data_IF_945247037326
#
_entry.id   IF_945247037326
#
_cell.length_a   1.000
_cell.length_b   1.000
_cell.length_c   1.000
_cell.angle_alpha   90.00
_cell.angle_beta   90.00
_cell.angle_gamma   90.00
#
_symmetry.space_group_name_H-M   'P 1'
#
loop_
_entity.id
_entity.type
_entity.pdbx_description
1 polymer ?
#
# COMPACT_ATOMS: atom_id res chain seq x y z
N UNK A 1 -2.51 -11.92 10.34
CA UNK A 1 -2.81 -10.04 11.51
C UNK A 1 -4.32 -9.49 11.31
N UNK A 2 -5.24 -10.01 12.15
CA UNK A 2 -6.37 -9.40 11.20
C UNK A 2 -6.62 -7.75 11.56
N UNK A 3 -6.58 -6.72 10.58
CA UNK A 3 -6.91 -5.61 10.57
C UNK A 3 -8.32 -4.68 10.31
N UNK A 4 -8.24 -3.78 11.34
CA UNK A 4 -9.31 -3.08 11.33
C UNK A 4 -10.20 -2.70 9.99
N UNK A 5 -11.27 -2.77 9.49
CA UNK A 5 -12.07 -2.54 8.05
C UNK A 5 -11.09 -1.37 7.73
N UNK A 6 -11.39 -0.07 8.41
CA UNK A 6 -10.62 1.48 7.50
C UNK A 6 -8.97 1.07 7.59
N UNK A 7 -8.54 0.04 8.51
CA UNK A 7 -7.08 0.26 8.23
C UNK A 7 -6.90 -0.73 6.65
N UNK A 8 -7.45 -1.88 6.67
CA UNK A 8 -7.54 -2.56 5.49
C UNK A 8 -7.45 -1.61 4.25
N UNK A 9 -8.67 -0.97 4.06
CA UNK A 9 -8.83 0.22 3.30
C UNK A 9 -7.88 0.66 2.96
N UNK A 10 -7.18 1.60 3.65
CA UNK A 10 -6.52 2.22 3.78
C UNK A 10 -4.77 1.57 3.28
N UNK A 11 -4.67 0.36 3.89
CA UNK A 11 -3.83 -0.58 3.02
C UNK A 11 -3.18 -0.80 1.34
N UNK A 12 -5.03 -1.28 1.03
CA UNK A 12 -5.43 -1.48 -0.50
C UNK A 12 -5.52 -0.35 -0.90
N UNK A 13 -6.03 1.05 -0.28
CA UNK A 13 -5.91 2.24 -1.12
C UNK A 13 -4.28 2.51 -1.42
N UNK A 14 -3.06 2.43 -1.01
CA UNK A 14 -1.86 2.62 -0.66
C UNK A 14 -1.01 1.51 -1.69
N UNK A 15 -1.80 0.40 -1.81
CA UNK A 15 -1.25 -0.71 -2.63
C UNK A 15 -1.89 -0.15 -4.07
N UNK A 16 -3.00 0.53 -4.36
CA UNK A 16 -3.62 1.16 -5.41
C UNK A 16 -2.95 1.80 -6.15
N UNK A 17 -2.33 2.98 -5.71
CA UNK A 17 -2.34 4.05 -5.91
C UNK A 17 -0.77 3.69 -6.11
N UNK A 18 -0.14 3.37 -5.52
CA UNK A 18 1.22 2.35 -6.34
C UNK A 18 2.06 1.87 -7.40
N UNK A 19 1.13 0.91 -7.10
CA UNK A 19 0.60 0.48 -9.46
C UNK A 19 0.06 1.45 -10.29
N UNK A 20 -1.29 2.10 -9.61
CA UNK A 20 -1.28 3.13 -11.09
C UNK A 20 -0.33 4.50 -10.91
N UNK A 21 1.00 4.67 -9.73
CA UNK A 21 1.87 5.28 -9.94
C UNK A 21 2.57 6.16 -11.33
N UNK A 22 2.76 4.99 -12.00
CA UNK A 22 3.72 4.92 -13.35
C UNK A 22 3.04 5.32 -14.51
N UNK A 23 1.20 5.36 -14.60
CA UNK A 23 0.60 5.33 -15.62
C UNK A 23 -0.37 4.06 -16.12
N UNK A 24 0.78 2.94 -15.79
CA UNK A 24 0.37 1.58 -16.54
C UNK A 24 0.05 0.58 -15.48
N UNK A 25 -0.63 -0.42 -15.40
CA UNK A 25 -0.84 -1.54 -14.33
C UNK A 25 -0.25 -2.78 -15.55
N UNK A 26 0.61 -2.98 -14.86
CA UNK A 26 1.31 -4.48 -15.60
C UNK A 26 0.96 -5.91 -15.10
N UNK A 27 1.09 -6.60 -15.64
CA UNK A 27 -0.08 -7.90 -15.64
C UNK A 27 0.82 -8.64 -14.15
N UNK A 28 2.20 -8.46 -13.75
CA UNK A 28 2.74 -9.11 -12.60
C UNK A 28 2.58 -8.24 -11.56
N UNK A 29 2.27 -6.76 -11.53
CA UNK A 29 1.63 -6.13 -10.68
C UNK A 29 -0.17 -6.83 -9.93
N UNK A 30 -0.76 -7.05 -11.08
CA UNK A 30 -1.69 -7.38 -10.98
C UNK A 30 -1.82 -8.66 -10.16
N UNK A 31 -0.72 -9.65 -10.62
CA UNK A 31 -0.62 -10.75 -9.91
C UNK A 31 -0.45 -11.04 -8.65
N UNK A 32 0.23 -10.05 -8.47
CA UNK A 32 0.70 -9.65 -6.63
C UNK A 32 -0.21 -8.85 -6.01
N UNK A 33 -1.25 -8.24 -6.80
CA UNK A 33 -2.08 -7.42 -6.21
C UNK A 33 -3.31 -8.98 -6.10
N UNK A 34 -3.74 -9.75 -6.67
CA UNK A 34 -4.28 -11.04 -6.47
C UNK A 34 -4.25 -12.17 -5.47
N UNK A 35 -2.92 -12.00 -5.27
CA UNK A 35 -1.80 -12.94 -4.05
C UNK A 35 -2.33 -12.10 -2.54
N UNK A 36 -2.27 -10.46 -2.81
CA UNK A 36 -2.67 -9.80 -1.62
C UNK A 36 -3.71 -9.72 -1.06
N UNK A 37 -5.01 -9.50 -2.01
CA UNK A 37 -6.48 -10.26 -2.17
C UNK A 37 -6.53 -11.52 -0.74
N UNK A 38 -5.76 -12.35 -1.31
CA UNK A 38 -5.70 -13.61 0.08
C UNK A 38 -5.24 -13.26 1.63
N UNK A 39 -3.66 -12.33 1.30
CA UNK A 39 -2.96 -12.27 2.44
C UNK A 39 -3.82 -10.89 3.57
N UNK A 40 -4.44 -10.25 2.93
CA UNK A 40 -4.78 -9.17 3.39
C UNK A 40 -6.33 -9.82 3.62
N UNK A 41 -7.37 -10.19 3.07
CA UNK A 41 -8.06 -10.46 3.14
C UNK A 41 -9.42 -9.74 2.86
N UNK A 42 -9.42 -9.42 1.17
CA UNK A 42 -10.16 -8.11 0.91
C UNK A 42 -10.36 -8.78 -0.53
N UNK A 43 -11.57 -8.69 -1.29
CA UNK A 43 -11.92 -8.80 -2.95
C UNK A 43 -12.43 -7.50 -3.51
N UNK A 44 -12.08 -7.66 -4.92
CA UNK A 44 -12.46 -6.88 -5.84
C UNK A 44 -13.27 -5.67 -5.34
N UNK A 45 -14.85 -6.23 -4.90
CA UNK A 45 -15.70 -4.93 -4.18
C UNK A 45 -15.00 -4.33 -2.96
N UNK A 46 -14.45 -5.06 -1.98
CA UNK A 46 -13.72 -4.09 -1.30
C UNK A 46 -12.59 -3.18 -1.68
N UNK A 47 -11.68 -3.31 -2.89
CA UNK A 47 -10.70 -3.01 -3.95
C UNK A 47 -12.02 -1.06 -4.47
N UNK A 48 -12.26 -2.05 -5.08
CA UNK A 48 -13.37 -0.83 -5.68
C UNK A 48 -13.83 0.83 -4.54
N UNK A 49 -13.88 0.15 -3.42
CA UNK A 49 -14.68 0.65 -2.10
C UNK A 49 -13.24 1.32 -1.65
N UNK A 50 -12.10 0.74 -1.26
CA UNK A 50 -10.80 1.25 -1.07
C UNK A 50 -10.43 2.27 -1.83
N UNK A 51 -10.53 2.15 -3.22
CA UNK A 51 -10.02 3.05 -4.19
C UNK A 51 -10.78 4.78 -3.52
N UNK A 52 -11.99 4.68 -3.20
CA UNK A 52 -12.88 6.40 -3.27
C UNK A 52 -12.71 6.42 -2.20
N UNK A 53 -11.90 5.52 -1.03
CA UNK A 53 -11.28 6.90 -0.26
C UNK A 53 -10.29 7.98 -0.21
N UNK A 54 -10.57 8.85 -0.10
CA UNK A 54 -9.18 10.06 0.37
C UNK A 54 -7.93 9.83 0.58
N UNK A 55 -7.37 10.56 -0.13
CA UNK A 55 -5.65 9.67 0.10
C UNK A 55 -5.39 10.26 1.23
N UNK A 56 -5.54 11.31 1.47
CA UNK A 56 -4.87 12.15 2.92
C UNK A 56 -5.41 11.07 3.84
N UNK A 57 -7.04 11.00 3.71
CA UNK A 57 -7.30 10.15 5.09
C UNK A 57 -6.58 9.04 5.23
N UNK A 58 -6.17 8.32 4.02
CA UNK A 58 -5.71 7.28 3.90
C UNK A 58 -4.24 6.95 5.13
N UNK A 59 -3.43 8.23 4.56
CA UNK A 59 -2.29 8.54 4.85
C UNK A 59 -2.40 9.20 6.57
N UNK A 60 -3.48 9.83 6.64
CA UNK A 60 -3.45 9.86 8.04
C UNK A 60 -4.10 8.37 8.85
N UNK A 61 -4.70 7.70 8.74
CA UNK A 61 -4.99 6.43 9.00
C UNK A 61 -3.56 5.74 9.67
N UNK A 62 -3.23 5.52 7.78
CA UNK A 62 -1.79 4.49 8.33
C UNK A 62 -0.43 5.27 9.23
N UNK A 63 -0.41 6.60 9.75
CA UNK A 63 0.58 7.51 10.23
C UNK A 63 -0.21 6.77 11.59
N UNK A 64 -1.40 6.51 11.51
CA UNK A 64 -1.88 6.49 13.74
C UNK A 64 -1.44 5.10 13.75
N UNK A 65 -0.91 3.97 12.71
CA UNK A 65 -0.74 2.88 13.11
C UNK A 65 0.43 2.49 14.08
N UNK A 66 0.59 1.18 14.85
CA UNK A 66 1.46 1.07 15.49
C UNK A 66 2.88 0.41 14.85
N UNK A 67 3.81 0.78 15.11
CA UNK A 67 5.01 0.81 14.06
C UNK A 67 5.34 -0.43 13.14
N UNK A 68 4.86 -2.05 14.07
CA UNK A 68 4.84 -3.40 12.96
C UNK A 68 3.81 -3.00 12.54
N UNK A 69 3.12 -2.73 12.52
CA UNK A 69 1.92 -2.50 10.96
C UNK A 69 2.41 -1.49 10.27
N UNK A 70 3.02 -0.49 10.49
CA UNK A 70 3.40 0.72 9.56
C UNK A 70 4.91 -0.08 9.17
N UNK A 71 5.28 -1.01 9.08
CA UNK A 71 6.52 -2.53 8.95
C UNK A 71 5.61 -3.12 7.83
N UNK A 72 4.49 -3.73 8.72
CA UNK A 72 4.00 -5.12 7.51
C UNK A 72 3.73 -4.15 6.06
N UNK A 73 3.23 -3.10 6.21
CA UNK A 73 2.96 -1.95 4.83
C UNK A 73 3.96 -1.84 4.11
N UNK A 74 5.16 -1.29 4.70
CA UNK A 74 6.53 -1.11 3.96
C UNK A 74 6.75 -2.24 2.90
N UNK A 75 6.94 -3.54 3.74
CA UNK A 75 7.18 -4.56 2.78
C UNK A 75 6.07 -5.03 1.94
N UNK A 76 4.92 -5.06 2.14
CA UNK A 76 4.08 -5.05 0.79
C UNK A 76 3.81 -4.74 -0.30
N UNK A 77 4.11 -2.90 0.18
CA UNK A 77 4.63 -1.96 -0.76
C UNK A 77 5.80 -1.82 -1.89
N UNK A 78 6.81 -2.79 -1.25
CA UNK A 78 8.43 -3.13 -1.51
C UNK A 78 7.53 -4.44 -2.85
N UNK A 79 6.96 -5.51 -2.00
CA UNK A 79 6.55 -6.19 -3.13
C UNK A 79 6.04 -6.60 -4.14
N UNK A 80 5.05 -5.19 -3.76
CA UNK A 80 4.56 -4.78 -5.07
C UNK A 80 5.08 -4.12 -6.32
N UNK A 81 6.52 -3.47 -5.77
CA UNK A 81 7.04 -2.11 -6.82
C UNK A 81 8.21 -3.27 -7.36
N UNK A 82 8.38 -4.89 -6.83
CA UNK A 82 9.23 -5.10 -7.71
C UNK A 82 8.46 -6.23 -8.41
N UNK A 83 7.56 -6.26 -8.33
CA UNK A 83 6.66 -7.58 -9.19
C UNK A 83 7.19 -7.97 -10.52
N UNK A 84 6.96 -6.95 -11.44
CA UNK A 84 7.71 -7.18 -12.52
C UNK A 84 8.89 -7.24 -13.17
N UNK A 85 9.75 -7.48 -11.87
CA UNK A 85 11.65 -7.34 -12.08
C UNK A 85 12.22 -6.09 -12.26
N UNK A 86 11.66 -4.83 -12.23
CA UNK A 86 11.56 -3.25 -12.74
C UNK A 86 11.60 -2.37 -12.06
N UNK A 87 12.39 -1.79 -11.29
CA UNK A 87 11.69 -1.00 -9.98
C UNK A 87 11.61 0.64 -11.18
N UNK A 88 9.93 0.77 -10.70
CA UNK A 88 9.62 2.22 -11.38
C UNK A 88 9.96 3.44 -10.87
N UNK A 89 10.44 4.14 -11.18
CA UNK A 89 10.85 5.44 -10.13
C UNK A 89 9.67 6.08 -9.71
N UNK A 90 8.59 5.95 -10.39
CA UNK A 90 7.27 6.90 -9.79
C UNK A 90 6.66 5.77 -8.81
N UNK A 91 6.44 4.81 -8.72
CA UNK A 91 6.53 3.47 -7.79
C UNK A 91 7.44 4.01 -6.05
N UNK A 92 8.51 3.67 -6.68
CA UNK A 92 9.65 4.27 -5.66
C UNK A 92 9.40 5.74 -4.99
N UNK A 93 9.07 6.23 -5.96
CA UNK A 93 9.11 8.07 -5.28
C UNK A 93 7.65 8.16 -4.50
N UNK A 94 7.01 7.51 -4.84
CA UNK A 94 5.58 7.19 -3.92
C UNK A 94 5.22 6.46 -2.64
N UNK A 95 6.17 5.19 -2.65
CA UNK A 95 6.68 4.99 -1.28
C UNK A 95 7.67 5.13 -0.50
N UNK A 96 8.49 5.85 -1.09
CA UNK A 96 9.51 6.96 0.04
C UNK A 96 8.48 8.16 0.33
N UNK A 97 7.82 8.73 -0.48
CA UNK A 97 6.25 9.77 -0.03
C UNK A 97 5.65 9.16 1.16
N UNK A 98 5.11 8.07 0.79
CA UNK A 98 4.33 7.57 2.09
C UNK A 98 5.36 7.19 3.20
N UNK A 99 5.87 6.52 3.24
CA UNK A 99 6.81 6.49 4.38
C UNK A 99 7.47 7.72 5.32
N UNK A 100 7.65 8.74 4.60
CA UNK A 100 7.86 10.21 4.92
C UNK A 100 6.75 10.21 5.98
N UNK A 101 5.58 10.52 5.13
CA UNK A 101 3.98 10.89 5.51
C UNK A 101 3.59 10.03 6.76
N UNK A 102 3.55 8.53 6.61
CA UNK A 102 3.63 7.92 7.77
C UNK A 102 4.29 7.72 9.07
N UNK A 103 5.06 8.90 8.90
CA UNK A 103 6.55 8.53 10.37
C UNK A 103 7.40 7.58 10.01
N UNK A 104 7.57 6.86 8.93
CA UNK A 104 8.40 5.77 9.20
C UNK A 104 9.59 6.13 8.55
N UNK A 105 10.32 5.65 9.64
CA UNK A 105 12.17 5.90 9.96
C UNK A 105 12.38 6.98 10.30
N UNK A 106 11.64 7.69 10.95
CA UNK A 106 11.65 8.96 12.03
C UNK A 106 11.85 8.26 13.50
N UNK A 107 12.19 7.08 14.15
CA UNK A 107 12.83 6.55 15.15
C UNK A 107 13.77 7.04 15.69
N UNK A 108 13.87 7.83 16.57
CA UNK A 108 14.81 7.94 17.67
C UNK A 108 15.40 7.13 18.42
N UNK A 109 16.54 6.66 18.31
CA UNK A 109 16.68 5.50 19.75
C UNK A 109 16.51 5.57 21.04
#
# INVERSE_FOLDING_TARGET
MEFEEFVKAAFVKMIYEVIEADGKIHPAELETLNKLKSVIGFDDAFLERANLLDYDNAIVTLYNLPHDQKKALADILEEVAIADGAIHKKEMDLIIDTFINIGLGEETE
#
